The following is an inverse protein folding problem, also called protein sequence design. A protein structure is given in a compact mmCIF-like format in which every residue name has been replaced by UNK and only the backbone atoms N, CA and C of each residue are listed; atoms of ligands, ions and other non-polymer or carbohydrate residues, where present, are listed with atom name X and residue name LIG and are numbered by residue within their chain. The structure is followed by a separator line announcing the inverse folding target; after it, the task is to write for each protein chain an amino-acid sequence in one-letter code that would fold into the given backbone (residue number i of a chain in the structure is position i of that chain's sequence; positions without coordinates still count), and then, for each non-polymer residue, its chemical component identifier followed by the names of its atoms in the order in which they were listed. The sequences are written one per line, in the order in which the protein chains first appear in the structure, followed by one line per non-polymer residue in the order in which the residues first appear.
data_IF_244515457458
#
_entry.id   IF_244515457458
#
_cell.length_a   1.000
_cell.length_b   1.000
_cell.length_c   1.000
_cell.angle_alpha   90.00
_cell.angle_beta   90.00
_cell.angle_gamma   90.00
#
_symmetry.space_group_name_H-M   'P 1'
#
loop_
_entity.id
_entity.type
_entity.pdbx_description
1 polymer ?
#
# COMPACT_ATOMS: atom_id res chain seq x y z
N UNK A 1 -54.73 36.21 51.98
CA UNK A 1 -56.27 35.39 51.27
C UNK A 1 -55.03 34.45 50.45
N UNK A 2 -55.42 33.18 51.00
CA UNK A 2 -54.50 32.23 50.09
C UNK A 2 -55.03 31.26 49.29
N UNK A 3 -54.21 30.92 48.21
CA UNK A 3 -54.02 30.55 47.09
C UNK A 3 -54.90 28.80 47.44
N UNK A 4 -55.87 28.60 46.90
CA UNK A 4 -55.90 26.80 46.96
C UNK A 4 -55.51 26.49 46.17
N UNK A 5 -54.11 25.34 45.95
CA UNK A 5 -53.71 24.46 45.52
C UNK A 5 -54.76 23.55 45.24
N UNK A 6 -55.22 22.91 44.07
CA UNK A 6 -55.97 22.28 43.68
C UNK A 6 -54.85 20.58 43.47
N UNK A 7 -54.78 19.90 44.65
CA UNK A 7 -54.25 18.86 43.87
C UNK A 7 -55.52 17.53 43.21
N UNK A 8 -55.11 17.35 41.92
CA UNK A 8 -55.60 16.61 41.07
C UNK A 8 -55.07 15.34 41.34
N UNK A 9 -55.36 14.68 42.13
CA UNK A 9 -55.34 13.20 42.40
C UNK A 9 -55.96 12.31 41.18
N UNK A 10 -54.74 11.99 40.47
CA UNK A 10 -55.21 11.49 39.09
C UNK A 10 -55.08 10.23 39.51
N UNK A 11 -56.76 9.12 39.78
CA UNK A 11 -56.83 8.17 40.92
C UNK A 11 -56.69 6.88 39.64
N UNK A 12 -55.40 6.30 39.45
CA UNK A 12 -55.00 5.47 38.56
C UNK A 12 -56.03 3.99 38.57
N UNK A 13 -56.82 4.25 39.61
CA UNK A 13 -57.63 3.10 39.38
C UNK A 13 -58.63 3.20 38.58
N UNK A 14 -58.70 4.29 38.77
CA UNK A 14 -60.35 4.75 37.69
C UNK A 14 -59.90 4.47 36.24
N UNK A 15 -58.86 5.08 35.42
CA UNK A 15 -58.15 4.28 34.37
C UNK A 15 -57.85 3.21 33.85
N UNK A 16 -57.50 2.56 35.08
CA UNK A 16 -57.26 1.41 34.71
C UNK A 16 -58.74 0.71 34.42
N UNK A 17 -59.73 1.22 35.63
CA UNK A 17 -61.08 0.44 35.21
C UNK A 17 -62.14 1.12 33.89
N UNK A 18 -61.34 2.22 33.38
CA UNK A 18 -61.78 2.39 32.28
C UNK A 18 -61.25 2.11 30.90
N UNK A 19 -59.65 1.54 31.07
CA UNK A 19 -59.14 1.29 29.84
C UNK A 19 -59.58 -0.45 29.83
N UNK A 20 -60.22 -1.35 31.15
CA UNK A 20 -60.72 -2.72 31.47
C UNK A 20 -61.79 -2.90 30.87
N UNK A 21 -62.53 -1.80 31.25
CA UNK A 21 -63.99 -1.85 30.16
C UNK A 21 -63.89 -1.49 28.73
N UNK A 22 -62.97 -0.59 28.36
CA UNK A 22 -63.13 -0.83 26.59
C UNK A 22 -61.53 -1.81 26.38
N UNK A 23 -61.04 -2.75 26.93
CA UNK A 23 -60.62 -3.86 26.80
C UNK A 23 -61.81 -5.07 26.80
N UNK A 24 -62.62 -5.13 27.52
CA UNK A 24 -63.38 -6.27 28.12
C UNK A 24 -64.70 -6.08 27.48
N UNK A 25 -65.18 -4.91 26.54
CA UNK A 25 -66.62 -4.81 26.01
C UNK A 25 -66.51 -4.55 24.36
N UNK A 26 -64.97 -4.57 23.99
CA UNK A 26 -64.55 -4.02 22.38
C UNK A 26 -64.21 -4.76 21.37
N UNK A 27 -63.82 -6.07 21.43
CA UNK A 27 -63.18 -7.00 20.31
C UNK A 27 -64.07 -7.43 19.20
N UNK A 28 -65.37 -7.44 19.66
CA UNK A 28 -66.60 -7.64 18.53
C UNK A 28 -66.82 -7.19 17.08
N UNK A 29 -65.97 -5.87 17.12
CA UNK A 29 -66.35 -4.88 15.66
C UNK A 29 -64.70 -5.24 14.73
N UNK A 30 -65.18 -5.93 13.97
CA UNK A 30 -64.54 -6.22 12.69
C UNK A 30 -63.75 -4.85 12.43
N UNK A 31 -64.31 -3.35 12.56
CA UNK A 31 -64.05 -1.99 12.04
C UNK A 31 -62.89 -1.33 13.18
N UNK A 32 -63.24 -1.87 14.01
CA UNK A 32 -62.38 -1.61 15.34
C UNK A 32 -61.24 -2.62 15.90
N UNK A 33 -61.12 -3.58 15.34
CA UNK A 33 -60.29 -4.97 15.23
C UNK A 33 -59.26 -4.27 13.87
N UNK A 34 -59.43 -3.69 12.95
CA UNK A 34 -59.00 -3.47 11.73
C UNK A 34 -58.19 -2.24 12.25
N UNK A 35 -58.93 -0.96 13.00
CA UNK A 35 -58.03 -0.02 13.35
C UNK A 35 -56.98 -0.07 14.09
N UNK A 36 -56.83 -0.89 15.25
CA UNK A 36 -56.11 -1.68 15.91
C UNK A 36 -55.05 -2.08 15.12
N UNK A 37 -55.31 -2.80 14.56
CA UNK A 37 -54.04 -3.59 13.60
C UNK A 37 -53.24 -2.42 12.33
N UNK A 38 -54.06 -1.71 12.48
CA UNK A 38 -53.78 -0.65 10.96
C UNK A 38 -52.82 0.09 11.81
N UNK A 39 -53.05 1.01 13.30
CA UNK A 39 -52.00 1.59 14.12
C UNK A 39 -51.28 0.89 14.39
N UNK A 40 -51.13 -0.63 15.08
CA UNK A 40 -49.81 -1.35 14.96
C UNK A 40 -49.52 -1.23 13.70
N UNK A 41 -49.31 -1.49 12.59
CA UNK A 41 -49.16 -1.66 11.84
C UNK A 41 -47.80 -0.26 11.36
N UNK A 42 -48.58 0.47 11.72
CA UNK A 42 -48.08 2.02 11.35
C UNK A 42 -47.22 2.27 12.36
N UNK A 43 -47.48 2.14 13.71
CA UNK A 43 -46.25 2.12 15.02
C UNK A 43 -44.86 1.20 14.28
N UNK A 44 -45.48 -0.23 14.14
CA UNK A 44 -44.04 -0.64 13.42
C UNK A 44 -43.25 -0.48 12.37
N UNK A 45 -44.35 0.30 11.64
CA UNK A 45 -43.54 1.08 10.43
C UNK A 45 -42.19 2.21 10.84
N UNK A 46 -42.79 2.70 11.79
CA UNK A 46 -42.44 3.77 12.03
C UNK A 46 -41.19 3.53 13.35
N UNK A 47 -41.49 2.87 14.19
CA UNK A 47 -40.41 1.62 14.99
C UNK A 47 -39.07 2.03 14.09
N UNK A 48 -38.43 1.31 13.21
CA UNK A 48 -37.23 1.96 12.22
C UNK A 48 -36.54 2.96 12.09
N UNK A 49 -36.86 3.49 11.73
CA UNK A 49 -36.23 5.13 11.51
C UNK A 49 -36.38 5.82 12.76
N UNK A 50 -36.88 5.83 13.83
CA UNK A 50 -37.21 6.57 14.72
C UNK A 50 -36.32 6.06 15.78
N UNK A 51 -35.68 4.28 16.37
CA UNK A 51 -34.96 3.75 16.51
C UNK A 51 -33.71 3.94 15.79
N UNK A 52 -33.52 3.96 14.80
CA UNK A 52 -32.10 4.25 13.83
C UNK A 52 -31.55 5.85 14.43
N UNK A 53 -32.86 6.85 14.44
CA UNK A 53 -32.67 7.90 14.36
C UNK A 53 -31.89 8.44 16.04
N UNK A 54 -32.80 7.46 16.82
CA UNK A 54 -32.14 7.45 18.36
C UNK A 54 -31.05 6.69 18.98
N UNK A 55 -30.73 5.76 18.34
CA UNK A 55 -29.67 4.78 18.51
C UNK A 55 -28.35 4.42 17.73
N UNK A 56 -28.99 4.83 16.41
CA UNK A 56 -28.01 5.02 15.09
C UNK A 56 -27.43 6.27 15.42
N UNK A 57 -26.24 6.59 15.93
CA UNK A 57 -25.69 7.40 15.04
C UNK A 57 -25.35 7.93 13.77
N UNK A 58 -25.73 9.00 13.30
CA UNK A 58 -25.72 9.66 11.68
C UNK A 58 -24.26 8.60 11.21
N UNK A 59 -23.94 8.02 9.99
CA UNK A 59 -22.86 7.49 9.38
C UNK A 59 -22.30 8.39 9.46
N UNK A 60 -21.03 8.26 9.79
CA UNK A 60 -19.67 9.26 10.09
C UNK A 60 -19.29 9.46 8.46
N UNK A 61 -19.05 10.93 8.17
CA UNK A 61 -18.86 11.00 6.69
C UNK A 61 -17.17 10.41 6.36
N UNK A 62 -17.26 9.22 6.13
CA UNK A 62 -15.59 8.30 5.98
C UNK A 62 -15.06 9.16 5.41
N UNK A 63 -13.64 9.93 5.21
CA UNK A 63 -13.29 10.58 4.79
C UNK A 63 -12.53 10.44 3.30
N UNK A 64 -12.70 10.69 1.73
CA UNK A 64 -12.58 10.36 0.66
C UNK A 64 -11.48 9.24 0.96
N UNK A 65 -10.24 9.92 1.08
CA UNK A 65 -8.79 8.97 1.19
C UNK A 65 -8.91 7.91 1.76
N UNK A 66 -9.92 7.75 3.39
CA UNK A 66 -10.20 6.81 3.98
C UNK A 66 -10.84 5.82 3.13
N UNK A 67 -12.25 6.05 2.24
CA UNK A 67 -12.75 5.27 1.35
C UNK A 67 -11.74 4.58 0.27
N UNK A 68 -10.64 5.10 -0.73
CA UNK A 68 -9.88 4.79 -1.55
C UNK A 68 -9.21 4.02 -1.13
N UNK A 69 -8.54 4.14 0.30
CA UNK A 69 -7.81 3.06 1.44
C UNK A 69 -8.50 1.81 1.04
N UNK A 70 -9.85 1.66 1.99
CA UNK A 70 -10.59 0.74 2.22
C UNK A 70 -10.59 -0.69 0.93
N UNK A 71 -11.00 0.41 -0.33
CA UNK A 71 -11.64 -0.35 -1.62
C UNK A 71 -10.30 -1.24 -2.08
N UNK A 72 -9.64 -0.93 -1.82
CA UNK A 72 -7.69 -1.63 -1.68
C UNK A 72 -7.33 -2.35 -1.33
N UNK A 73 -7.62 -1.91 0.36
CA UNK A 73 -7.30 -3.45 1.51
C UNK A 73 -8.16 -4.26 1.18
N UNK A 74 -9.73 -4.29 0.18
CA UNK A 74 -10.73 -5.00 0.52
C UNK A 74 -10.37 -6.30 0.32
N UNK A 75 -9.47 -6.67 -0.83
CA UNK A 75 -8.91 -7.79 -1.42
C UNK A 75 -8.14 -8.89 -0.50
N UNK A 76 -7.59 -8.00 0.82
CA UNK A 76 -6.68 -8.69 1.76
C UNK A 76 -7.00 -9.04 3.05
N UNK A 77 -8.23 -7.97 3.42
CA UNK A 77 -9.27 -8.58 4.24
C UNK A 77 -8.76 -9.86 4.83
N UNK A 78 -9.56 -10.75 4.22
CA UNK A 78 -9.81 -12.22 4.63
C UNK A 78 -7.98 -12.77 4.91
N UNK A 79 -7.21 -12.85 4.15
CA UNK A 79 -6.05 -13.03 4.17
C UNK A 79 -5.19 -13.18 5.60
N UNK A 80 -5.63 -11.49 5.67
CA UNK A 80 -5.47 -11.17 7.14
C UNK A 80 -5.51 -11.59 8.00
N UNK A 81 -7.11 -11.66 8.65
CA UNK A 81 -7.73 -12.74 9.15
C UNK A 81 -7.15 -14.46 9.00
N UNK A 82 -6.98 -14.61 8.06
CA UNK A 82 -6.60 -15.95 8.02
C UNK A 82 -4.82 -16.02 8.03
N UNK A 83 -4.59 -15.17 8.96
CA UNK A 83 -3.10 -15.41 9.16
C UNK A 83 -2.01 -15.00 7.56
N UNK A 84 -2.67 -15.21 6.80
CA UNK A 84 -1.70 -15.20 5.15
C UNK A 84 -1.47 -14.06 5.08
N UNK A 85 -1.70 -12.91 5.26
CA UNK A 85 -1.36 -11.15 4.93
C UNK A 85 -0.91 -10.49 6.65
N UNK A 86 -0.47 -9.24 5.82
CA UNK A 86 -0.84 -8.74 7.36
C UNK A 86 -0.88 -7.36 7.06
N UNK A 87 -1.95 -6.83 7.02
CA UNK A 87 -2.17 -4.70 7.00
C UNK A 87 -2.33 -4.31 7.74
N UNK A 88 -0.85 -2.71 7.46
CA UNK A 88 -0.59 -2.42 8.48
C UNK A 88 -0.58 -0.91 7.62
N UNK A 89 -1.37 0.00 8.36
CA UNK A 89 -1.70 1.76 8.30
C UNK A 89 -0.29 2.58 8.49
N UNK A 90 -0.05 3.29 7.95
CA UNK A 90 1.31 4.26 7.91
C UNK A 90 0.76 5.49 8.26
N UNK A 91 -0.13 5.91 7.53
CA UNK A 91 -0.51 7.43 7.63
C UNK A 91 -1.70 7.91 7.51
N UNK A 92 -2.70 8.79 8.98
CA UNK A 92 -1.65 9.55 9.43
C UNK A 92 -1.57 8.71 10.79
N UNK A 93 -1.94 7.71 10.95
CA UNK A 93 -1.82 7.48 12.51
C UNK A 93 -2.23 5.71 12.61
N UNK A 94 -1.41 4.69 13.40
CA UNK A 94 -1.61 3.24 13.13
C UNK A 94 -3.38 3.13 13.54
N UNK A 95 -3.49 1.77 13.12
CA UNK A 95 -5.18 1.44 13.51
C UNK A 95 -4.64 1.09 15.07
N UNK A 96 -6.14 1.25 16.00
CA UNK A 96 -5.66 -0.15 16.94
C UNK A 96 -6.15 -1.06 17.11
N UNK A 97 -5.03 -1.71 17.75
CA UNK A 97 -5.30 -3.25 17.39
C UNK A 97 -4.82 -4.07 16.20
N UNK A 98 -4.18 -3.49 15.54
CA UNK A 98 -3.48 -3.88 14.13
C UNK A 98 -1.92 -4.39 14.46
N UNK A 99 -1.38 -5.44 13.80
CA UNK A 99 0.03 -5.39 13.82
C UNK A 99 1.00 -4.86 13.64
N UNK A 100 1.87 -4.17 13.83
CA UNK A 100 2.87 -3.66 13.51
C UNK A 100 4.31 -4.65 13.23
N UNK A 101 3.87 -5.05 12.59
CA UNK A 101 5.21 -6.18 11.40
C UNK A 101 5.68 -5.35 10.71
N UNK A 102 7.00 -5.04 10.88
CA UNK A 102 7.84 -4.83 9.34
C UNK A 102 7.59 -5.17 8.13
N UNK A 103 7.59 -4.66 7.30
CA UNK A 103 6.90 -5.39 6.24
C UNK A 103 8.77 -5.77 5.41
N UNK A 104 8.91 -6.51 4.93
CA UNK A 104 10.15 -6.75 4.20
C UNK A 104 10.03 -7.73 3.38
N UNK A 105 10.96 -7.23 2.16
CA UNK A 105 11.41 -8.43 1.15
C UNK A 105 12.39 -9.11 0.81
N UNK A 106 12.53 -10.19 0.87
CA UNK A 106 14.26 -10.67 0.61
C UNK A 106 13.88 -12.22 -0.35
N UNK A 107 14.97 -12.89 -0.20
CA UNK A 107 15.43 -14.08 -1.24
C UNK A 107 16.89 -14.59 -0.67
N UNK A 108 17.49 -14.42 0.24
CA UNK A 108 17.94 -14.75 1.04
C UNK A 108 20.10 -14.13 0.32
N UNK A 109 19.68 -13.82 -1.07
CA UNK A 109 20.70 -12.68 -1.62
C UNK A 109 20.55 -11.29 -1.42
N UNK A 110 18.92 -10.77 -1.34
CA UNK A 110 18.62 -9.27 -1.45
C UNK A 110 17.34 -9.40 -0.19
N UNK A 111 17.73 -8.12 0.25
CA UNK A 111 17.01 -7.78 1.46
C UNK A 111 16.71 -6.44 1.64
N UNK A 112 15.13 -5.55 1.67
CA UNK A 112 14.64 -4.63 1.50
C UNK A 112 13.54 -4.52 2.53
N UNK A 113 13.79 -3.43 3.66
CA UNK A 113 12.75 -3.26 4.36
C UNK A 113 11.62 -1.80 3.48
N UNK A 114 10.38 -2.15 3.54
CA UNK A 114 9.61 -1.57 2.22
C UNK A 114 9.40 -0.33 3.27
N UNK A 115 10.71 0.50 3.47
CA UNK A 115 10.48 2.47 4.03
C UNK A 115 10.81 3.07 3.14
N UNK A 116 10.24 4.48 2.76
CA UNK A 116 11.01 5.21 2.30
C UNK A 116 12.46 5.41 2.44
N UNK A 117 13.17 5.52 3.46
CA UNK A 117 14.92 5.57 3.98
C UNK A 117 15.05 4.61 4.06
N UNK A 118 14.84 3.46 3.75
CA UNK A 118 15.13 1.58 4.07
C UNK A 118 16.57 1.79 2.87
N UNK A 119 17.66 1.04 3.78
CA UNK A 119 18.99 0.41 3.20
C UNK A 119 18.75 -0.98 2.61
N UNK A 120 18.97 -0.73 1.08
CA UNK A 120 19.42 -2.64 0.76
C UNK A 120 20.46 -2.74 1.67
N UNK A 121 20.09 -4.69 2.14
CA UNK A 121 21.54 -4.91 2.62
C UNK A 121 21.51 -6.62 1.63
N UNK A 122 22.37 -6.65 1.95
CA UNK A 122 23.31 -8.19 1.39
C UNK A 122 23.60 -9.32 2.37
N UNK A 123 23.84 -10.35 2.12
CA UNK A 123 24.28 -11.28 2.24
C UNK A 123 25.32 -10.93 3.17
N UNK A 124 25.61 -10.95 4.70
CA UNK A 124 27.31 -11.09 5.04
C UNK A 124 27.08 -12.41 6.19
N UNK A 125 27.86 -13.62 5.74
CA UNK A 125 27.34 -14.49 7.19
C UNK A 125 26.34 -15.53 6.52
N UNK A 126 25.35 -15.60 7.47
CA UNK A 126 24.37 -16.28 8.14
C UNK A 126 22.72 -15.29 7.67
N UNK A 127 23.24 -14.14 7.80
CA UNK A 127 22.09 -13.21 8.21
C UNK A 127 22.26 -11.87 6.83
N UNK A 128 21.28 -11.08 6.45
CA UNK A 128 20.96 -10.20 5.67
C UNK A 128 20.88 -8.50 5.86
N UNK A 129 22.37 -8.72 6.93
CA UNK A 129 22.13 -7.54 7.70
C UNK A 129 23.35 -6.18 7.23
N UNK A 130 24.23 -6.48 6.19
CA UNK A 130 25.12 -5.44 5.78
C UNK A 130 24.36 -4.96 4.93
N UNK A 131 24.17 -3.24 5.24
CA UNK A 131 23.38 -2.56 4.60
C UNK A 131 24.17 -1.72 3.21
N UNK A 132 23.62 -1.92 1.93
CA UNK A 132 24.52 -1.06 0.93
C UNK A 132 24.49 0.41 0.66
N UNK A 133 24.10 0.88 1.86
CA UNK A 133 24.11 2.52 1.77
C UNK A 133 22.74 2.90 0.25
N UNK A 134 22.47 2.23 -0.34
CA UNK A 134 21.54 2.47 -1.69
C UNK A 134 19.87 1.95 -1.40
N UNK A 135 19.14 3.19 -1.79
CA UNK A 135 17.46 3.21 -1.51
C UNK A 135 17.38 3.30 -2.72
N UNK A 136 16.96 1.56 -2.94
CA UNK A 136 16.43 1.58 -4.26
C UNK A 136 15.20 1.73 -4.69
N UNK A 137 13.87 2.07 -4.31
CA UNK A 137 12.76 2.64 -3.84
C UNK A 137 12.51 3.38 -4.41
N UNK A 138 11.53 3.72 -5.60
CA UNK A 138 10.79 4.61 -6.62
C UNK A 138 9.61 4.99 -5.68
N UNK A 139 9.18 6.17 -5.64
CA UNK A 139 8.21 6.56 -4.66
C UNK A 139 7.18 7.73 -5.45
N UNK A 140 6.26 8.06 -5.16
CA UNK A 140 5.54 9.48 -5.91
C UNK A 140 6.00 10.25 -4.73
N UNK A 141 6.19 11.35 -5.19
CA UNK A 141 6.25 12.81 -4.23
C UNK A 141 4.58 13.38 -4.05
N UNK A 142 4.76 13.39 -2.36
CA UNK A 142 3.26 13.99 -2.35
C UNK A 142 3.11 15.25 -2.75
N UNK A 143 2.32 15.38 -3.83
CA UNK A 143 1.87 16.69 -4.01
C UNK A 143 1.43 17.82 -3.28
N UNK A 144 1.95 19.05 -3.72
CA UNK A 144 1.56 20.15 -2.70
C UNK A 144 0.06 20.61 -2.18
N UNK A 145 -0.23 19.67 -2.10
CA UNK A 145 -2.22 19.68 -2.73
C UNK A 145 -2.50 19.13 -1.02
N UNK A 146 -3.23 20.40 -0.16
CA UNK A 146 -3.71 20.53 1.32
C UNK A 146 -4.81 19.52 1.86
N UNK A 147 -4.43 18.40 1.25
CA UNK A 147 -5.65 17.12 1.50
C UNK A 147 -5.42 15.91 2.06
N UNK A 148 -3.82 15.76 2.72
CA UNK A 148 -3.25 15.10 3.41
C UNK A 148 -3.47 13.87 2.40
N UNK A 149 -2.36 12.93 2.57
CA UNK A 149 -2.20 11.50 2.15
C UNK A 149 -2.49 10.05 3.41
N UNK A 150 -3.19 9.02 2.68
CA UNK A 150 -3.03 7.92 3.40
C UNK A 150 -2.39 6.52 2.59
N UNK A 151 -1.60 5.97 3.22
CA UNK A 151 -0.69 5.28 3.39
C UNK A 151 -1.07 4.01 4.23
N UNK A 152 -1.24 2.58 3.00
CA UNK A 152 -1.03 1.34 4.34
C UNK A 152 -0.40 -0.11 3.28
N UNK A 153 0.66 -0.90 4.10
CA UNK A 153 1.41 -1.35 3.96
C UNK A 153 0.80 -3.03 3.54
N UNK A 154 0.99 -4.09 3.07
CA UNK A 154 0.38 -5.00 3.15
C UNK A 154 1.22 -6.13 2.78
N UNK A 155 1.71 -7.52 3.55
CA UNK A 155 2.71 -8.02 3.58
C UNK A 155 1.85 -9.61 3.01
N UNK A 156 2.34 -9.95 1.84
CA UNK A 156 1.65 -11.83 1.26
C UNK A 156 2.64 -12.61 1.94
N UNK A 157 2.28 -13.20 3.07
CA UNK A 157 3.37 -14.41 3.41
C UNK A 157 3.88 -15.39 2.37
N UNK A 158 2.52 -15.79 1.72
CA UNK A 158 2.11 -16.60 0.93
C UNK A 158 2.94 -16.73 -0.31
N UNK A 159 2.96 -15.45 -0.87
CA UNK A 159 3.65 -15.36 -2.14
C UNK A 159 4.70 -14.41 -2.21
N UNK A 160 4.86 -13.78 -0.77
CA UNK A 160 6.49 -13.46 -0.59
C UNK A 160 6.26 -12.04 -1.10
N UNK A 161 5.09 -11.01 -1.56
CA UNK A 161 5.29 -9.81 -2.16
C UNK A 161 4.86 -8.78 -1.34
N UNK A 162 5.22 -7.57 -0.99
CA UNK A 162 4.63 -6.77 0.13
C UNK A 162 3.65 -5.37 -1.26
N UNK A 163 2.82 -5.28 -0.75
CA UNK A 163 2.07 -3.95 -1.41
C UNK A 163 1.94 -2.88 -0.73
N UNK A 164 2.24 -1.89 -0.97
CA UNK A 164 2.29 -0.71 -0.51
C UNK A 164 1.28 0.53 -1.24
N UNK A 165 0.46 1.21 -0.95
CA UNK A 165 -1.18 1.74 -0.72
C UNK A 165 -0.76 3.38 -0.92
N UNK A 166 -1.20 4.50 -1.59
CA UNK A 166 -1.21 5.78 -1.47
C UNK A 166 -2.24 6.17 -1.78
N UNK A 167 -2.88 6.67 -0.95
CA UNK A 167 -4.11 7.48 -1.86
C UNK A 167 -4.03 9.17 -1.92
N UNK A 168 -3.82 9.72 -2.16
CA UNK A 168 -3.61 11.07 -2.67
C UNK A 168 -5.19 12.09 -3.29
N UNK A 169 -5.42 13.20 -3.40
CA UNK A 169 -5.81 14.19 -3.85
C UNK A 169 -6.23 14.47 -5.19
N UNK A 170 -6.24 12.97 -5.65
CA UNK A 170 -6.37 13.17 -7.54
C UNK A 170 -5.98 12.03 -7.95
N UNK A 171 -5.52 11.10 -7.41
CA UNK A 171 -4.99 9.70 -7.77
C UNK A 171 -4.35 9.06 -6.67
N UNK A 172 -3.91 8.01 -7.17
CA UNK A 172 -3.68 6.89 -6.02
C UNK A 172 -2.49 6.18 -6.58
N UNK A 173 -1.72 5.40 -5.80
CA UNK A 173 -0.71 4.69 -6.39
C UNK A 173 -1.02 3.07 -5.64
N UNK A 174 -0.46 2.38 -6.17
CA UNK A 174 -0.37 1.00 -5.81
C UNK A 174 0.88 0.25 -6.31
N UNK A 175 1.87 -0.17 -5.01
CA UNK A 175 3.29 -0.39 -5.68
C UNK A 175 2.98 -2.10 -5.27
N UNK A 176 4.13 -2.35 -5.71
CA UNK A 176 4.40 -4.28 -5.56
C UNK A 176 5.75 -4.42 -5.65
N UNK A 177 6.12 -5.12 -4.42
CA UNK A 177 7.32 -5.51 -4.28
C UNK A 177 7.89 -6.86 -4.30
N UNK A 178 8.76 -7.29 -4.87
CA UNK A 178 8.96 -8.71 -4.75
C UNK A 178 10.87 -8.89 -4.70
N UNK A 179 11.31 -9.77 -4.22
CA UNK A 179 12.61 -10.42 -4.18
C UNK A 179 12.77 -11.47 -5.67
N UNK A 180 13.15 -10.88 -6.20
CA UNK A 180 12.98 -13.09 -7.87
C UNK A 180 13.40 -13.75 -7.19
N UNK A 181 12.67 -14.99 -6.69
CA UNK A 181 13.16 -16.21 -6.17
C UNK A 181 14.20 -16.92 -7.60
N UNK A 182 14.10 -17.16 -8.55
CA UNK A 182 14.60 -18.02 -9.33
C UNK A 182 16.24 -17.20 -10.23
N UNK A 183 16.25 -15.42 -9.91
CA UNK A 183 17.49 -14.64 -9.99
C UNK A 183 17.69 -13.64 -9.08
N UNK A 184 18.30 -14.40 -8.24
CA UNK A 184 18.63 -13.95 -7.04
C UNK A 184 19.07 -12.62 -6.92
N UNK A 185 19.77 -11.91 -7.51
CA UNK A 185 20.55 -10.76 -7.63
C UNK A 185 19.13 -9.28 -8.54
N UNK A 186 17.84 -10.06 -8.39
CA UNK A 186 17.18 -9.25 -9.06
C UNK A 186 15.70 -9.07 -7.75
N UNK A 187 15.86 -7.02 -7.72
CA UNK A 187 14.59 -6.63 -7.13
C UNK A 187 13.87 -5.96 -7.93
N UNK A 188 12.52 -6.57 -7.93
CA UNK A 188 11.46 -5.90 -8.89
C UNK A 188 10.83 -5.28 -8.21
N UNK A 189 10.24 -3.75 -8.84
CA UNK A 189 9.21 -3.05 -7.87
C UNK A 189 8.29 -2.77 -9.23
N UNK A 190 7.06 -2.92 -8.75
CA UNK A 190 5.97 -2.26 -10.04
C UNK A 190 5.04 -1.03 -9.12
N UNK A 191 4.60 -0.02 -9.78
CA UNK A 191 4.07 1.29 -9.59
C UNK A 191 2.77 1.30 -10.55
N UNK A 192 1.49 1.47 -10.15
CA UNK A 192 0.89 1.80 -10.95
C UNK A 192 -0.19 2.83 -10.25
N UNK A 193 -0.14 3.82 -11.16
CA UNK A 193 -0.61 5.30 -11.14
C UNK A 193 -1.52 5.53 -11.34
N UNK A 194 -2.84 5.76 -10.63
CA UNK A 194 -4.53 6.04 -11.63
C UNK A 194 -4.56 7.46 -11.41
N UNK A 195 -4.73 8.30 -12.12
CA UNK A 195 -5.48 9.46 -12.14
C UNK A 195 -7.25 8.98 -11.67
N UNK A 196 -7.76 9.72 -10.81
CA UNK A 196 -9.18 9.95 -10.55
C UNK A 196 -9.72 11.57 -11.29
N UNK A 197 -9.17 11.93 -11.22
CA UNK A 197 -9.49 13.60 -12.11
C UNK A 197 -9.78 13.56 -13.34
N UNK A 198 -10.48 14.35 -14.26
CA UNK A 198 -10.79 14.49 -15.54
C UNK A 198 -9.51 15.80 -16.12
N UNK A 199 -8.55 15.77 -15.07
CA UNK A 199 -8.03 16.65 -15.77
C UNK A 199 -6.11 16.08 -16.07
N UNK A 200 -5.28 16.98 -16.54
CA UNK A 200 -4.06 16.44 -16.58
C UNK A 200 -3.59 16.48 -15.03
N UNK A 201 -2.61 15.29 -14.59
CA UNK A 201 -1.86 15.81 -13.33
C UNK A 201 -0.50 15.46 -14.18
N UNK A 202 0.65 16.11 -12.83
CA UNK A 202 1.82 16.45 -13.17
C UNK A 202 2.16 15.61 -12.39
N UNK A 203 3.37 14.61 -12.30
CA UNK A 203 3.58 13.62 -10.49
C UNK A 203 4.90 14.07 -11.39
N UNK A 204 5.65 14.05 -9.68
CA UNK A 204 6.74 13.84 -9.57
C UNK A 204 7.05 12.79 -8.50
N UNK A 205 8.11 11.93 -9.43
CA UNK A 205 8.70 10.57 -8.87
C UNK A 205 10.31 10.88 -8.75
N UNK A 206 10.21 10.37 -6.75
CA UNK A 206 11.31 10.39 -5.96
C UNK A 206 12.32 9.17 -6.35
N UNK A 207 13.15 9.87 -6.80
CA UNK A 207 13.97 8.49 -7.73
C UNK A 207 15.10 7.31 -6.73
N UNK A 208 15.96 6.59 -7.00
CA UNK A 208 16.45 5.84 -6.21
C UNK A 208 17.92 6.92 -5.75
N UNK A 209 18.20 6.79 -4.54
CA UNK A 209 19.61 7.70 -3.92
C UNK A 209 20.64 6.27 -3.34
N UNK A 210 21.56 6.91 -3.39
CA UNK A 210 22.72 6.06 -3.66
C UNK A 210 24.16 7.22 -2.71
N UNK A 211 24.81 5.92 -2.41
CA UNK A 211 25.92 6.60 -1.14
C UNK A 211 26.89 5.39 -0.75
N UNK A 212 27.23 4.64 -1.46
CA UNK A 212 28.43 4.23 -1.97
C UNK A 212 30.23 4.67 -1.57
N UNK A 213 30.65 3.56 -0.58
CA UNK A 213 32.38 4.29 -0.97
C UNK A 213 32.72 3.72 -2.36
N UNK A 214 33.61 4.65 -3.01
CA UNK A 214 34.05 4.78 -4.14
C UNK A 214 33.19 4.66 -5.22
N UNK A 215 32.24 5.47 -5.27
CA UNK A 215 31.27 5.36 -6.05
C UNK A 215 31.45 5.80 -7.62
N UNK A 216 31.51 4.76 -7.76
CA UNK A 216 31.73 5.16 -10.29
C UNK A 216 30.26 5.15 -10.81
N UNK A 217 29.92 6.10 -11.15
CA UNK A 217 28.38 6.14 -12.22
C UNK A 217 28.88 5.74 -13.92
N UNK A 218 28.41 4.90 -14.27
CA UNK A 218 28.24 4.46 -15.86
C UNK A 218 27.24 4.55 -16.87
N UNK A 219 26.96 5.13 -17.96
CA UNK A 219 25.66 4.50 -18.40
C UNK A 219 26.05 3.54 -19.85
N UNK A 220 24.82 2.73 -20.04
CA UNK A 220 25.19 1.58 -20.91
C UNK A 220 24.22 1.58 -21.96
N UNK A 221 24.24 2.40 -23.20
CA UNK A 221 23.08 2.39 -23.40
C UNK A 221 22.94 0.67 -24.16
N UNK A 222 21.46 0.67 -23.87
CA UNK A 222 20.78 -1.09 -24.39
C UNK A 222 20.87 -1.33 -26.33
N UNK A 223 21.18 -2.30 -26.98
CA UNK A 223 21.31 -1.94 -28.36
C UNK A 223 20.27 -1.87 -29.20
N UNK A 224 18.97 -2.34 -28.53
CA UNK A 224 17.08 -2.41 -28.87
C UNK A 224 16.60 -1.94 -27.36
N UNK A 225 16.20 -0.76 -27.79
CA UNK A 225 15.48 -0.05 -26.31
C UNK A 225 14.34 -1.19 -26.64
N UNK A 226 14.11 -1.35 -24.92
CA UNK A 226 13.44 -2.31 -24.35
C UNK A 226 11.80 -1.71 -23.90
N UNK A 227 10.81 -2.10 -24.17
CA UNK A 227 9.79 -1.49 -23.96
C UNK A 227 8.90 -2.46 -22.89
N UNK A 228 8.23 -2.05 -21.64
CA UNK A 228 7.79 -2.47 -20.62
C UNK A 228 6.88 -1.34 -20.41
N UNK A 229 5.22 -1.69 -21.08
CA UNK A 229 4.02 -1.10 -20.97
C UNK A 229 3.87 -0.23 -21.17
N UNK A 230 3.86 1.58 -21.08
CA UNK A 230 4.31 2.40 -21.68
C UNK A 230 5.48 3.04 -22.33
N UNK A 231 6.40 2.67 -21.19
CA UNK A 231 8.28 3.52 -20.76
C UNK A 231 8.84 2.36 -21.64
N UNK A 232 9.48 2.72 -22.53
CA UNK A 232 11.44 2.77 -22.89
C UNK A 232 11.72 2.72 -22.66
N UNK A 233 12.76 2.12 -22.18
CA UNK A 233 14.07 2.01 -21.52
C UNK A 233 15.26 2.31 -22.70
N UNK A 234 16.02 3.58 -22.87
CA UNK A 234 16.86 3.15 -23.97
C UNK A 234 18.17 3.10 -23.39
N UNK A 235 18.46 3.21 -21.93
CA UNK A 235 19.71 3.12 -21.65
C UNK A 235 19.55 2.30 -20.16
N UNK A 236 20.98 1.66 -19.55
CA UNK A 236 20.81 1.64 -18.30
C UNK A 236 22.01 2.40 -17.34
N UNK A 237 21.43 2.92 -15.82
CA UNK A 237 22.53 3.25 -15.37
C UNK A 237 23.12 2.00 -14.32
N UNK A 238 24.71 2.13 -14.56
CA UNK A 238 25.51 1.30 -13.79
C UNK A 238 26.26 2.05 -12.40
N UNK A 239 26.27 1.84 -11.26
CA UNK A 239 26.58 1.99 -10.63
C UNK A 239 27.55 0.93 -9.78
N UNK A 240 28.55 1.44 -9.57
CA UNK A 240 29.57 0.87 -8.74
C UNK A 240 30.19 1.26 -7.95
N UNK A 241 30.88 0.36 -6.83
CA UNK A 241 31.25 0.90 -5.45
C UNK A 241 31.21 -0.33 -4.60
N UNK A 242 32.35 0.27 -3.27
CA UNK A 242 32.55 -0.72 -2.65
C UNK A 242 32.00 -0.93 -0.85
N UNK A 243 31.62 -1.59 -0.27
CA UNK A 243 31.58 -1.97 0.98
C UNK A 243 32.58 -2.43 1.64
N UNK A 244 33.32 -1.57 2.93
CA UNK A 244 33.94 -2.53 3.86
C UNK A 244 33.41 -3.54 5.16
N UNK A 245 33.95 -4.06 5.53
CA UNK A 245 33.57 -5.10 6.45
C UNK A 245 33.98 -4.62 7.84
N UNK A 246 33.18 -3.62 8.30
CA UNK A 246 33.62 -2.78 9.65
C UNK A 246 33.91 -4.38 10.85
N UNK A 247 34.29 -5.52 10.85
CA UNK A 247 34.17 -6.18 12.26
C UNK A 247 35.25 -7.08 11.92
N UNK A 248 35.85 -7.86 11.19
CA UNK A 248 36.57 -8.95 10.99
C UNK A 248 38.08 -8.62 10.15
N UNK A 249 38.03 -8.03 9.11
CA UNK A 249 39.19 -7.72 8.09
C UNK A 249 39.13 -6.31 7.64
N UNK A 250 39.71 -5.02 8.04
CA UNK A 250 39.70 -3.87 7.36
C UNK A 250 40.20 -4.05 6.38
N UNK A 251 41.24 -5.24 5.57
CA UNK A 251 42.15 -4.90 4.19
C UNK A 251 41.15 -6.03 3.24
N UNK A 252 39.97 -6.26 3.27
CA UNK A 252 38.70 -6.57 2.52
C UNK A 252 37.36 -6.25 1.91
N UNK A 253 37.07 -5.76 0.89
CA UNK A 253 35.96 -5.33 1.08
C UNK A 253 35.34 -5.94 0.05
N UNK A 254 33.58 -5.60 0.06
CA UNK A 254 33.17 -6.43 -1.10
C UNK A 254 32.79 -4.87 -2.06
N UNK A 255 32.51 -5.68 -3.04
CA UNK A 255 32.69 -4.91 -4.49
C UNK A 255 31.26 -5.01 -4.94
N UNK A 256 30.07 -4.16 -5.40
CA UNK A 256 29.14 -3.83 -5.48
C UNK A 256 28.84 -3.13 -6.66
N UNK A 257 27.69 -3.74 -7.54
CA UNK A 257 27.30 -3.07 -8.73
C UNK A 257 25.62 -3.48 -9.06
N UNK A 258 24.79 -2.03 -8.97
CA UNK A 258 23.97 -1.53 -8.91
C UNK A 258 23.75 -1.44 -10.50
N UNK A 259 22.45 -2.08 -11.51
CA UNK A 259 22.24 -1.61 -12.16
C UNK A 259 20.52 -1.41 -12.52
N UNK A 260 20.03 -0.82 -12.84
CA UNK A 260 18.92 0.17 -13.06
C UNK A 260 18.27 0.54 -14.47
N UNK A 261 16.89 0.59 -14.96
CA UNK A 261 17.22 1.56 -16.20
C UNK A 261 16.49 3.34 -15.49
N UNK A 262 17.40 3.42 -16.59
CA UNK A 262 17.17 4.99 -16.66
C UNK A 262 15.76 5.26 -16.97
N UNK A 263 14.78 6.79 -16.12
CA UNK A 263 14.13 6.90 -16.11
C UNK A 263 13.70 8.76 -16.03
N UNK A 264 12.99 9.18 -15.96
CA UNK A 264 12.59 10.36 -16.33
C UNK A 264 11.92 10.48 -14.94
N UNK A 265 12.31 11.40 -13.86
CA UNK A 265 11.39 11.84 -12.34
C UNK A 265 10.39 12.45 -12.72
N UNK A 266 9.90 12.96 -14.04
CA UNK A 266 8.26 13.65 -14.02
C UNK A 266 7.60 13.00 -14.88
N UNK A 267 6.16 12.59 -14.75
CA UNK A 267 4.95 11.74 -15.47
C UNK A 267 4.32 12.55 -15.17
N UNK A 268 3.36 13.02 -16.66
CA UNK A 268 2.17 13.52 -16.82
C UNK A 268 0.87 12.12 -16.96
N UNK A 269 0.50 12.01 -16.17
CA UNK A 269 -0.85 11.55 -16.39
C UNK A 269 -2.03 12.02 -16.94
N UNK A 270 -2.61 11.28 -17.85
CA UNK A 270 -3.65 11.43 -19.01
C UNK A 270 -4.70 11.82 -17.87
N UNK A 271 -6.05 12.11 -18.16
CA UNK A 271 -7.31 12.50 -17.93
C UNK A 271 -8.02 10.73 -17.61
N UNK A 272 -7.97 10.68 -16.08
CA UNK A 272 -8.71 9.40 -15.81
C UNK A 272 -7.68 7.87 -16.26
N UNK A 273 -6.32 8.05 -16.69
CA UNK A 273 -5.54 7.20 -17.18
C UNK A 273 -5.03 6.53 -15.96
N UNK A 274 -4.24 5.01 -16.60
CA UNK A 274 -3.75 4.26 -15.77
C UNK A 274 -2.44 3.93 -16.12
N UNK A 275 -1.50 4.52 -15.46
CA UNK A 275 0.03 4.56 -16.53
C UNK A 275 1.03 3.25 -14.75
N UNK A 276 1.25 2.09 -16.15
CA UNK A 276 1.63 0.68 -14.98
C UNK A 276 3.75 1.19 -15.57
N UNK A 277 4.44 0.90 -14.12
CA UNK A 277 6.18 1.34 -14.62
C UNK A 277 6.25 0.05 -13.74
N UNK A 278 7.12 -0.66 -14.79
CA UNK A 278 8.17 -1.48 -13.97
C UNK A 278 9.59 -1.48 -13.82
N UNK A 279 10.01 -1.34 -12.62
CA UNK A 279 11.46 -0.60 -12.26
C UNK A 279 11.89 -1.54 -11.43
N UNK A 280 12.75 -2.62 -12.81
CA UNK A 280 13.84 -3.42 -12.07
C UNK A 280 15.14 -3.25 -11.51
N UNK A 281 15.37 -3.63 -10.51
CA UNK A 281 16.97 -3.14 -10.16
C UNK A 281 17.69 -4.77 -10.14
N UNK A 282 19.14 -4.63 -10.25
CA UNK A 282 19.99 -5.53 -10.34
C UNK A 282 21.38 -5.43 -9.47
N UNK A 283 21.40 -6.23 -8.51
CA UNK A 283 22.25 -6.01 -7.65
C UNK A 283 22.98 -7.31 -7.65
N UNK A 284 24.58 -6.80 -7.65
CA UNK A 284 25.45 -8.08 -8.00
C UNK A 284 26.33 -7.82 -6.79
N UNK A 285 27.18 -8.69 -5.96
CA UNK A 285 28.06 -8.47 -5.15
C UNK A 285 29.45 -9.22 -5.19
N UNK A 286 30.36 -8.95 -4.83
CA UNK A 286 31.28 -10.34 -4.91
C UNK A 286 31.66 -10.69 -3.18
N UNK A 287 32.39 -11.49 -3.28
CA UNK A 287 32.79 -12.11 -1.64
C UNK A 287 33.45 -11.11 -1.44
N UNK A 288 34.31 -11.15 -0.24
CA UNK A 288 35.16 -10.39 0.09
C UNK A 288 36.42 -10.49 -0.82
N UNK A 289 37.19 -9.32 -0.79
CA UNK A 289 38.47 -9.27 -1.82
C UNK A 289 39.07 -8.12 -1.10
N UNK A 290 40.73 -8.45 -1.67
CA UNK A 290 41.67 -7.83 -1.21
C UNK A 290 41.84 -6.45 -1.96
N UNK A 291 42.09 -5.35 -1.61
CA UNK A 291 42.53 -4.57 -2.22
C UNK A 291 43.10 -4.50 -3.63
N UNK A 292 44.52 -4.74 -4.07
CA UNK A 292 45.01 -5.01 -5.30
C UNK A 292 43.47 -5.46 -6.41
N UNK A 293 42.84 -6.62 -5.77
CA UNK A 293 41.97 -7.80 -6.79
C UNK A 293 40.79 -6.43 -7.01
N UNK A 294 40.30 -5.41 -6.38
CA UNK A 294 39.37 -4.73 -6.51
C UNK A 294 38.89 -4.50 -8.40
N UNK A 295 39.86 -3.72 -8.55
CA UNK A 295 39.82 -3.54 -10.01
C UNK A 295 39.11 -4.55 -10.97
N UNK A 296 39.54 -5.43 -11.13
CA UNK A 296 39.52 -7.13 -12.05
C UNK A 296 37.46 -7.24 -11.36
N UNK A 297 37.83 -7.02 -10.33
CA UNK A 297 36.66 -7.90 -9.86
C UNK A 297 35.71 -7.09 -9.99
N UNK A 298 35.65 -5.80 -10.19
CA UNK A 298 34.59 -4.82 -10.49
C UNK A 298 34.18 -4.66 -11.89
N UNK A 299 35.24 -4.89 -12.64
CA UNK A 299 34.00 -5.18 -14.09
C UNK A 299 33.82 -6.64 -14.38
N UNK A 300 34.04 -7.47 -13.47
CA UNK A 300 33.77 -9.12 -13.91
C UNK A 300 32.29 -8.76 -13.19
N UNK A 301 32.04 -7.89 -12.04
CA UNK A 301 30.56 -7.35 -11.24
C UNK A 301 29.81 -6.71 -11.83
N UNK A 302 30.20 -5.94 -12.71
CA UNK A 302 29.47 -5.10 -13.64
C UNK A 302 28.51 -5.45 -14.65
N UNK A 303 29.61 -6.57 -15.42
CA UNK A 303 29.57 -7.18 -16.94
C UNK A 303 28.07 -8.61 -16.33
N UNK A 304 28.38 -9.03 -15.34
CA UNK A 304 27.31 -9.82 -14.79
C UNK A 304 26.04 -9.30 -14.05
N UNK A 305 26.14 -7.73 -13.80
CA UNK A 305 24.70 -7.17 -13.44
C UNK A 305 24.21 -6.74 -14.88
N UNK A 306 24.79 -5.98 -15.46
CA UNK A 306 24.67 -5.69 -16.86
C UNK A 306 23.59 -6.70 -17.52
N UNK A 307 24.51 -7.84 -17.98
CA UNK A 307 23.76 -9.31 -18.13
C UNK A 307 22.70 -9.55 -17.37
N UNK A 308 22.72 -9.83 -16.48
CA UNK A 308 21.32 -10.01 -15.53
C UNK A 308 20.35 -8.92 -16.13
N UNK A 309 20.25 -7.99 -15.89
CA UNK A 309 19.50 -7.01 -16.50
C UNK A 309 18.92 -6.84 -17.56
N UNK A 310 19.94 -7.14 -18.53
CA UNK A 310 19.57 -6.98 -20.43
C UNK A 310 18.35 -8.59 -20.44
N UNK A 311 18.94 -9.60 -19.90
CA UNK A 311 18.28 -10.93 -19.74
C UNK A 311 16.66 -10.36 -19.45
N UNK A 312 16.78 -9.70 -17.79
CA UNK A 312 15.69 -9.33 -17.60
C UNK A 312 14.65 -8.82 -18.72
N UNK A 313 14.67 -7.67 -18.79
CA UNK A 313 14.39 -6.38 -19.75
C UNK A 313 13.94 -7.13 -21.07
N UNK A 314 15.09 -8.09 -21.61
CA UNK A 314 14.44 -8.97 -23.12
C UNK A 314 12.70 -10.02 -22.13
N UNK A 315 12.90 -10.14 -21.54
CA UNK A 315 12.04 -11.20 -20.90
C UNK A 315 10.49 -10.52 -20.68
N UNK A 316 10.95 -8.99 -20.11
CA UNK A 316 9.63 -8.60 -20.18
C UNK A 316 9.23 -8.29 -21.29
N UNK A 317 9.50 -7.67 -22.04
CA UNK A 317 9.38 -7.01 -23.56
C UNK A 317 8.90 -7.70 -24.21
N UNK A 318 8.89 -9.52 -24.45
CA UNK A 318 8.99 -10.57 -25.23
C UNK A 318 7.45 -10.98 -24.47
N UNK A 319 6.99 -11.13 -23.02
CA UNK A 319 5.86 -11.33 -22.46
C UNK A 319 4.48 -10.75 -23.06
N UNK A 320 4.00 -11.31 -23.96
CA UNK A 320 2.45 -10.54 -24.23
C UNK A 320 2.06 -10.17 -22.48
N UNK A 321 1.62 -8.77 -22.75
CA UNK A 321 1.13 -8.38 -21.71
C UNK A 321 -0.74 -8.99 -21.78
N UNK A 322 -0.99 -9.17 -20.71
CA UNK A 322 -2.40 -9.91 -20.26
C UNK A 322 -3.00 -9.02 -20.23
N UNK A 323 -3.71 -8.07 -20.99
CA UNK A 323 -5.14 -6.79 -20.52
C UNK A 323 -5.75 -7.85 -19.35
N UNK A 324 -5.45 -7.26 -17.61
CA UNK A 324 -6.53 -8.03 -17.10
C UNK A 324 -7.98 -6.71 -16.98
N UNK A 325 -9.02 -7.84 -17.21
CA UNK A 325 -10.18 -7.23 -17.31
C UNK A 325 -11.08 -6.40 -16.50
#
# INVERSE_FOLDING_TARGET
MLFRSAKSKFDAGDVMRRMKRLAEGTISSYRRLFLLLLCVCVVFYMIPPIFRYIFLSAPEQKDPHSMCMDDRLTPFILQNFEFDANIRHVSPAKMPGERDFTPYVGNGYLGLEIAHDAFLNIKNGRAMQLPIRFQPLVSVSGGSASGGEKEATVVEYLTGMVHRFQCFAGYFVSYTYYAHRTQPNIFMQELQITNTRNLLEDIELIMPRVNLQKLTRRTVPLSEPVSVGVFTYPELEVLSGIVQLQTENPSKSIVISIVKPQMDSKLQLRKRGTVRIVYPTAVQYSKPVAEEKIGGTSETIEQQAIQAMAKLLQKLGSSPQTPDL
#
